data_IF_797999497103
#
_entry.id   IF_797999497103
#
_cell.length_a   1.000
_cell.length_b   1.000
_cell.length_c   1.000
_cell.angle_alpha   90.00
_cell.angle_beta   90.00
_cell.angle_gamma   90.00
#
_symmetry.space_group_name_H-M   'P 1'
#
loop_
_entity.id
_entity.type
_entity.pdbx_description
1 polymer ?
#
# COMPACT_ATOMS: atom_id res chain seq x y z
N UNK A 1 -22.58 30.65 11.51
CA UNK A 1 -21.65 31.71 11.46
C UNK A 1 -20.90 31.44 9.86
N UNK A 2 -21.48 31.80 9.25
CA UNK A 2 -20.78 31.85 7.78
C UNK A 2 -19.27 32.53 7.36
N UNK A 3 -18.51 31.53 7.01
CA UNK A 3 -16.65 31.92 7.08
C UNK A 3 -17.18 32.55 5.20
N UNK A 4 -16.17 33.46 5.49
CA UNK A 4 -15.58 34.23 4.34
C UNK A 4 -14.97 33.41 2.89
N UNK A 5 -15.47 33.64 2.06
CA UNK A 5 -14.53 32.54 0.77
C UNK A 5 -13.03 33.07 1.26
N UNK A 6 -12.82 34.38 1.71
CA UNK A 6 -11.19 34.21 1.95
C UNK A 6 -10.36 33.56 2.96
N UNK A 7 -11.81 33.82 4.05
CA UNK A 7 -11.06 33.02 5.47
C UNK A 7 -11.05 31.54 4.98
N UNK A 8 -12.06 31.27 4.22
CA UNK A 8 -11.96 29.41 3.74
C UNK A 8 -10.69 29.14 3.07
N UNK A 9 -10.02 29.54 1.77
CA UNK A 9 -9.09 30.02 1.23
C UNK A 9 -7.82 29.74 2.48
N UNK A 10 -7.78 30.81 2.92
CA UNK A 10 -6.86 31.11 4.19
C UNK A 10 -6.58 29.60 4.94
N UNK A 11 -7.64 29.06 5.11
CA UNK A 11 -7.65 27.86 6.23
C UNK A 11 -7.07 26.87 5.83
N UNK A 12 -7.36 27.14 3.95
CA UNK A 12 -7.48 26.10 3.31
C UNK A 12 -5.43 25.96 2.76
N UNK A 13 -4.85 26.99 2.74
CA UNK A 13 -3.52 27.04 2.63
C UNK A 13 -3.21 26.89 4.34
N UNK A 14 -3.54 27.43 4.64
CA UNK A 14 -2.71 26.43 6.21
C UNK A 14 -2.53 25.40 6.94
N UNK A 15 -3.92 24.86 6.33
CA UNK A 15 -4.18 23.33 6.98
C UNK A 15 -3.03 22.38 5.70
N UNK A 16 -2.93 23.05 4.72
CA UNK A 16 -1.69 22.63 3.86
C UNK A 16 -0.50 22.91 3.94
N UNK A 17 0.09 24.05 4.95
CA UNK A 17 0.92 24.70 5.41
C UNK A 17 1.52 24.27 6.55
N UNK A 18 0.14 23.49 7.25
CA UNK A 18 1.12 22.54 8.76
C UNK A 18 1.18 21.73 8.72
N UNK A 19 0.45 20.77 7.53
CA UNK A 19 1.09 19.70 7.22
C UNK A 19 2.55 19.11 6.47
N UNK A 20 2.42 20.62 5.80
CA UNK A 20 3.94 20.64 5.27
C UNK A 20 5.37 21.55 6.12
N UNK A 21 4.60 22.37 6.80
CA UNK A 21 5.53 23.01 8.60
C UNK A 21 5.90 21.86 9.43
N UNK A 22 5.03 20.95 9.70
CA UNK A 22 5.91 19.87 10.42
C UNK A 22 6.75 18.95 9.38
N UNK A 23 6.56 18.90 8.28
CA UNK A 23 7.79 17.94 7.80
C UNK A 23 9.03 18.97 7.11
N UNK A 24 8.98 19.89 7.03
CA UNK A 24 10.31 21.18 7.23
C UNK A 24 11.02 20.84 8.18
N UNK A 25 10.16 20.52 9.59
CA UNK A 25 10.95 20.42 10.82
C UNK A 25 11.43 19.01 11.12
N UNK A 26 11.08 17.96 10.19
CA UNK A 26 11.52 16.36 10.46
C UNK A 26 12.71 16.48 9.94
N UNK A 27 13.55 16.83 8.84
CA UNK A 27 14.36 17.07 7.82
C UNK A 27 14.90 18.40 8.40
N UNK A 28 15.93 18.84 9.85
CA UNK A 28 16.59 20.01 9.90
C UNK A 28 17.61 19.85 8.42
N UNK A 29 17.02 21.08 7.80
CA UNK A 29 18.01 20.86 6.15
C UNK A 29 19.29 21.38 6.08
N UNK A 30 19.96 21.99 7.43
CA UNK A 30 21.11 22.71 7.39
C UNK A 30 22.34 21.58 7.46
N UNK A 31 22.14 20.24 7.59
CA UNK A 31 23.15 18.85 7.99
C UNK A 31 23.00 18.18 7.25
N UNK A 32 21.50 17.88 5.69
CA UNK A 32 21.63 17.02 5.19
C UNK A 32 23.10 16.82 3.81
N UNK A 33 23.22 16.03 3.65
CA UNK A 33 24.22 15.74 2.79
C UNK A 33 23.85 16.62 1.20
N UNK A 34 24.82 16.88 0.52
CA UNK A 34 24.18 17.84 -0.95
C UNK A 34 25.10 17.10 -1.68
N UNK A 35 23.37 15.78 -2.08
CA UNK A 35 23.19 14.88 -3.40
C UNK A 35 23.02 14.74 -4.04
N UNK A 36 22.88 14.58 -5.25
CA UNK A 36 21.53 14.52 -6.36
C UNK A 36 21.49 13.40 -7.16
N UNK A 37 20.60 13.29 -7.45
CA UNK A 37 20.44 11.47 -8.52
C UNK A 37 21.29 11.86 -9.77
N UNK A 38 22.51 10.94 -9.83
CA UNK A 38 23.26 10.78 -10.64
C UNK A 38 22.37 10.42 -11.93
N UNK A 39 22.27 8.95 -11.95
CA UNK A 39 21.30 7.46 -12.52
C UNK A 39 20.01 7.23 -11.91
N UNK A 40 19.33 6.88 -12.65
CA UNK A 40 18.38 5.87 -12.40
C UNK A 40 17.94 4.87 -13.25
N UNK A 41 17.98 3.42 -13.24
CA UNK A 41 18.14 2.15 -13.39
C UNK A 41 16.14 1.68 -13.36
N UNK A 42 15.87 1.06 -14.43
CA UNK A 42 14.87 0.55 -14.29
C UNK A 42 14.38 -1.21 -14.63
N UNK A 43 13.72 -2.08 -14.15
CA UNK A 43 13.57 -3.17 -14.07
C UNK A 43 12.40 -3.97 -14.04
N UNK A 44 12.09 -3.72 -15.11
CA UNK A 44 10.44 -4.49 -15.36
C UNK A 44 10.55 -5.91 -14.96
N UNK A 45 9.55 -6.45 -14.21
CA UNK A 45 10.04 -7.73 -13.73
C UNK A 45 8.21 -8.41 -14.03
N UNK A 46 8.37 -9.55 -13.63
CA UNK A 46 7.06 -10.14 -13.35
C UNK A 46 7.68 -11.68 -12.42
N UNK A 47 7.04 -11.86 -10.92
CA UNK A 47 7.43 -12.57 -9.95
C UNK A 47 6.61 -13.82 -10.38
N UNK A 48 7.23 -15.17 -10.81
CA UNK A 48 6.51 -16.06 -10.35
C UNK A 48 5.20 -16.24 -9.70
N UNK A 49 3.65 -16.49 -9.47
CA UNK A 49 3.17 -16.71 -8.65
C UNK A 49 3.09 -18.56 -8.17
N UNK A 50 2.90 -18.62 -7.06
CA UNK A 50 3.18 -20.11 -6.34
C UNK A 50 1.49 -20.19 -5.89
N UNK A 51 0.51 -19.62 -6.18
CA UNK A 51 -0.52 -20.04 -5.73
C UNK A 51 -1.83 -19.04 -6.52
N UNK A 52 -2.41 -18.98 -7.06
CA UNK A 52 -3.47 -18.15 -7.68
C UNK A 52 -4.41 -17.44 -6.47
N UNK A 53 -4.25 -15.91 -7.53
CA UNK A 53 -4.95 -14.85 -7.11
C UNK A 53 -5.58 -14.24 -7.70
N UNK A 54 -7.12 -13.82 -7.74
CA UNK A 54 -7.99 -13.05 -8.98
C UNK A 54 -7.69 -12.24 -9.46
N UNK A 55 -6.59 -11.40 -9.22
CA UNK A 55 -6.22 -9.82 -9.93
C UNK A 55 -5.02 -10.25 -10.86
N UNK A 56 -4.49 -11.52 -10.69
CA UNK A 56 -3.58 -11.50 -11.68
C UNK A 56 -3.79 -12.84 -12.98
N UNK A 57 -5.26 -12.65 -12.91
CA UNK A 57 -5.51 -13.80 -13.79
C UNK A 57 -6.78 -12.89 -14.85
N UNK A 58 -6.62 -13.53 -16.10
CA UNK A 58 -7.38 -12.52 -17.09
C UNK A 58 -6.90 -13.47 -18.76
N UNK A 59 -7.93 -13.38 -19.70
CA UNK A 59 -7.64 -13.88 -20.33
C UNK A 59 -6.65 -13.51 -21.74
N UNK A 60 -5.81 -12.34 -21.27
CA UNK A 60 -4.79 -11.38 -22.12
C UNK A 60 -3.59 -11.24 -20.92
N UNK A 61 -4.51 -11.16 -19.77
CA UNK A 61 -2.70 -10.99 -18.45
C UNK A 61 -1.78 -11.95 -18.61
N UNK A 62 -0.47 -11.43 -18.75
CA UNK A 62 0.89 -12.68 -19.09
C UNK A 62 0.75 -12.97 -17.02
N UNK A 63 1.09 -14.74 -17.26
CA UNK A 63 1.24 -15.01 -15.95
C UNK A 63 2.06 -14.12 -14.91
N UNK A 64 1.82 -14.21 -14.01
CA UNK A 64 3.07 -13.43 -12.56
C UNK A 64 2.31 -12.20 -12.10
N UNK A 65 3.61 -11.86 -10.85
CA UNK A 65 2.97 -10.29 -10.09
C UNK A 65 3.86 -9.32 -11.33
N UNK A 66 3.34 -8.23 -12.05
CA UNK A 66 4.28 -7.47 -12.78
C UNK A 66 4.86 -6.15 -11.73
N UNK A 67 5.90 -6.06 -11.79
CA UNK A 67 6.32 -4.71 -10.85
C UNK A 67 7.34 -4.05 -11.73
N UNK A 68 8.12 -2.96 -11.50
CA UNK A 68 9.43 -1.88 -12.19
C UNK A 68 10.21 -1.81 -11.03
N UNK A 69 11.02 -2.57 -10.88
CA UNK A 69 11.92 -1.98 -9.78
C UNK A 69 13.12 -1.14 -10.19
N UNK A 70 12.88 0.01 -9.40
CA UNK A 70 13.74 1.17 -9.57
C UNK A 70 15.21 0.87 -9.22
N UNK A 71 16.56 1.47 -9.67
CA UNK A 71 17.83 2.00 -9.19
C UNK A 71 18.20 3.22 -8.64
N UNK A 72 18.66 3.72 -8.10
CA UNK A 72 18.51 5.18 -7.53
C UNK A 72 20.27 5.68 -7.16
N UNK A 73 20.97 5.66 -8.08
CA UNK A 73 22.07 6.13 -7.64
C UNK A 73 22.67 7.46 -7.60
N UNK A 74 23.21 8.05 -6.62
CA UNK A 74 23.35 9.14 -6.09
C UNK A 74 24.73 10.24 -6.44
N UNK A 75 25.07 10.77 -6.53
CA UNK A 75 26.44 11.58 -7.15
C UNK A 75 27.30 11.24 -6.02
N UNK A 76 27.56 10.91 -5.04
CA UNK A 76 28.17 9.72 -4.36
C UNK A 76 28.62 8.55 -4.57
N UNK A 77 27.67 7.78 -4.91
CA UNK A 77 27.47 6.56 -5.77
C UNK A 77 26.73 5.68 -4.48
N UNK A 78 25.67 6.38 -3.59
CA UNK A 78 24.71 5.71 -2.54
C UNK A 78 23.70 5.09 -3.64
N UNK A 79 23.25 4.34 -2.87
CA UNK A 79 22.48 3.23 -4.01
C UNK A 79 20.85 3.14 -3.17
N UNK A 80 19.60 3.60 -4.01
CA UNK A 80 18.61 3.52 -3.07
C UNK A 80 17.66 2.36 -4.35
N UNK A 81 16.88 1.49 -3.27
CA UNK A 81 16.20 0.67 -3.94
C UNK A 81 14.38 1.29 -4.30
N UNK A 82 13.58 1.23 -5.19
CA UNK A 82 12.57 1.53 -5.27
C UNK A 82 11.52 0.30 -5.73
N UNK A 83 10.15 0.03 -5.86
CA UNK A 83 9.37 -0.80 -6.69
C UNK A 83 8.32 -0.34 -6.46
N UNK A 84 7.69 -0.02 -8.06
CA UNK A 84 6.45 0.18 -8.39
C UNK A 84 5.77 -1.11 -8.75
N UNK A 85 4.44 -1.24 -7.98
CA UNK A 85 3.58 -2.67 -8.26
C UNK A 85 2.21 -2.21 -8.91
N UNK A 86 2.51 -1.91 -10.12
CA UNK A 86 1.43 -1.98 -10.84
C UNK A 86 0.32 -3.44 -11.30
N UNK A 87 -1.14 -3.18 -10.85
CA UNK A 87 -1.93 -3.99 -11.37
C UNK A 87 -3.19 -3.83 -11.97
N UNK A 88 -3.51 -4.33 -13.47
CA UNK A 88 -3.97 -3.74 -14.21
C UNK A 88 -5.82 -3.66 -13.83
N UNK A 89 -6.06 -5.04 -13.42
CA UNK A 89 -7.58 -5.47 -12.89
C UNK A 89 -7.82 -5.07 -11.83
N UNK A 90 -7.01 -3.94 -10.90
CA UNK A 90 -7.41 -3.72 -9.42
C UNK A 90 -6.99 -1.91 -9.55
N UNK A 91 -6.07 -1.50 -10.45
CA UNK A 91 -5.73 -0.16 -10.52
C UNK A 91 -5.62 0.40 -11.78
N UNK A 92 -5.66 -0.15 -12.93
CA UNK A 92 -5.65 0.21 -14.04
C UNK A 92 -4.54 0.55 -14.01
N UNK A 93 -3.63 0.85 -13.40
CA UNK A 93 -1.82 0.70 -14.03
C UNK A 93 -1.35 -0.48 -14.78
N UNK A 94 -0.39 -0.73 -15.69
CA UNK A 94 0.37 -1.73 -16.38
C UNK A 94 1.69 -1.40 -16.43
N UNK A 95 2.32 -2.44 -16.48
CA UNK A 95 3.50 -2.81 -16.09
C UNK A 95 4.29 -1.91 -17.35
N UNK A 96 3.34 -2.35 -19.13
CA UNK A 96 4.12 -1.29 -19.79
C UNK A 96 3.85 0.16 -19.79
N UNK A 97 2.88 0.80 -19.35
CA UNK A 97 2.26 1.98 -18.96
C UNK A 97 3.33 2.70 -17.86
N UNK A 98 3.49 1.83 -16.95
CA UNK A 98 4.70 2.00 -16.12
C UNK A 98 6.19 2.44 -16.42
N UNK A 99 6.69 1.51 -17.16
CA UNK A 99 7.82 1.34 -17.59
C UNK A 99 7.96 3.17 -18.95
N UNK A 100 7.04 3.22 -19.43
CA UNK A 100 7.17 3.95 -20.60
C UNK A 100 6.98 5.51 -19.70
N UNK A 101 5.85 5.87 -18.34
CA UNK A 101 6.04 6.74 -17.52
C UNK A 101 7.09 7.21 -17.43
N UNK A 102 7.91 6.20 -16.45
CA UNK A 102 9.11 6.08 -15.75
C UNK A 102 10.03 6.79 -16.71
N UNK A 103 10.28 6.16 -17.77
CA UNK A 103 11.29 5.88 -18.79
C UNK A 103 11.31 7.57 -19.75
N UNK A 104 10.19 7.81 -20.19
CA UNK A 104 10.28 8.83 -21.24
C UNK A 104 9.62 10.29 -20.44
N UNK A 105 8.91 10.38 -19.06
CA UNK A 105 8.09 11.68 -18.61
C UNK A 105 9.28 12.15 -16.76
N UNK A 106 9.26 10.71 -16.40
CA UNK A 106 9.86 10.90 -14.98
C UNK A 106 11.19 11.21 -15.01
N UNK A 107 11.80 9.73 -15.32
CA UNK A 107 13.25 9.70 -15.03
C UNK A 107 14.18 11.07 -15.72
N UNK A 108 13.82 11.49 -16.93
CA UNK A 108 14.83 12.67 -17.30
C UNK A 108 14.65 14.00 -16.85
N UNK A 109 13.63 14.44 -15.50
CA UNK A 109 12.85 15.58 -14.80
C UNK A 109 13.69 15.04 -13.40
N UNK A 110 14.26 13.97 -13.40
CA UNK A 110 14.53 13.81 -12.05
C UNK A 110 16.27 13.78 -11.48
N UNK A 111 17.04 13.32 -12.90
CA UNK A 111 18.37 13.46 -13.26
C UNK A 111 19.03 14.92 -12.18
N UNK A 112 20.08 14.99 -11.67
CA UNK A 112 20.54 16.12 -10.84
C UNK A 112 19.71 16.79 -10.03
N UNK A 113 18.09 16.11 -9.61
CA UNK A 113 17.73 16.72 -8.45
C UNK A 113 18.49 16.10 -6.78
N UNK A 114 18.23 16.77 -5.94
CA UNK A 114 18.66 16.79 -4.83
C UNK A 114 17.93 15.58 -4.22
N UNK A 115 18.41 14.59 -3.64
CA UNK A 115 17.98 13.38 -3.00
C UNK A 115 16.60 14.01 -1.90
N UNK A 116 17.24 14.52 -1.41
CA UNK A 116 16.74 15.08 0.26
C UNK A 116 15.20 15.86 -0.22
N UNK A 117 14.93 16.34 -1.38
CA UNK A 117 13.70 17.41 -1.77
C UNK A 117 13.23 16.80 -2.53
N UNK A 118 12.19 15.82 -2.04
CA UNK A 118 10.93 14.79 -1.72
C UNK A 118 9.70 15.69 -2.17
N UNK A 119 9.24 17.05 -1.70
CA UNK A 119 8.73 17.98 -1.94
C UNK A 119 8.39 18.42 -3.60
N UNK A 120 9.56 18.96 -3.62
CA UNK A 120 9.88 19.50 -5.29
C UNK A 120 9.95 18.45 -6.29
N UNK A 121 10.91 17.13 -5.74
CA UNK A 121 10.25 15.83 -6.43
C UNK A 121 8.78 15.66 -7.13
N UNK A 122 8.26 15.47 -5.99
CA UNK A 122 6.68 15.11 -5.96
C UNK A 122 6.02 16.07 -6.90
N UNK A 123 6.35 17.77 -6.75
CA UNK A 123 5.79 18.63 -7.31
C UNK A 123 6.06 18.54 -8.94
N UNK A 124 7.47 18.21 -9.22
CA UNK A 124 8.12 17.96 -10.69
C UNK A 124 7.29 16.62 -11.10
N UNK A 125 7.14 15.64 -10.30
CA UNK A 125 5.90 14.53 -10.90
C UNK A 125 5.60 14.64 -11.47
N UNK A 126 4.11 15.09 -10.26
CA UNK A 126 3.06 15.53 -10.54
C UNK A 126 2.83 17.04 -11.47
N UNK A 127 3.37 17.83 -11.61
CA UNK A 127 3.62 18.43 -12.94
C UNK A 127 3.45 17.93 -14.32
N UNK A 128 4.40 16.86 -14.17
CA UNK A 128 4.70 16.75 -15.77
C UNK A 128 3.24 15.39 -16.08
N UNK A 129 3.63 14.73 -15.03
CA UNK A 129 2.40 13.67 -15.50
C UNK A 129 1.16 13.96 -14.43
N UNK A 130 0.17 15.49 -14.89
CA UNK A 130 -0.68 16.00 -14.18
C UNK A 130 -1.64 14.93 -13.43
N UNK A 131 -1.55 15.39 -11.88
CA UNK A 131 -3.09 14.96 -11.77
C UNK A 131 -4.50 15.25 -12.15
N UNK A 132 -5.24 14.40 -12.18
CA UNK A 132 -6.46 14.67 -12.99
C UNK A 132 -7.45 14.67 -11.56
N UNK A 133 -8.21 14.10 -11.55
CA UNK A 133 -9.30 13.50 -10.41
C UNK A 133 -8.72 13.84 -9.32
N UNK A 134 -8.22 12.69 -9.41
CA UNK A 134 -6.83 12.23 -8.02
C UNK A 134 -5.74 12.34 -8.69
N UNK A 135 -4.40 11.87 -7.87
CA UNK A 135 -3.28 11.54 -8.36
C UNK A 135 -3.06 10.92 -9.37
N UNK A 136 -2.41 11.08 -10.42
CA UNK A 136 -2.31 10.38 -11.52
C UNK A 136 -1.24 9.51 -11.43
N UNK A 137 -1.41 8.05 -12.05
CA UNK A 137 0.41 7.22 -11.66
C UNK A 137 0.71 7.35 -10.29
N UNK A 138 -0.19 7.27 -8.86
CA UNK A 138 0.29 7.29 -8.27
C UNK A 138 1.55 5.46 -7.90
N UNK A 139 1.02 4.47 -8.03
CA UNK A 139 1.98 3.70 -8.10
C UNK A 139 3.03 3.20 -8.81
N UNK A 140 2.84 3.86 -9.75
CA UNK A 140 3.80 4.23 -10.96
C UNK A 140 5.28 5.07 -9.62
N UNK A 141 4.56 6.23 -9.48
CA UNK A 141 5.28 7.09 -8.58
C UNK A 141 5.92 6.84 -7.51
N UNK A 142 5.18 6.20 -7.10
CA UNK A 142 5.67 4.91 -5.51
C UNK A 142 6.56 4.60 -5.86
N UNK A 143 7.52 3.94 -6.74
CA UNK A 143 8.52 3.16 -7.03
C UNK A 143 9.86 4.44 -6.42
N UNK A 144 9.67 5.15 -7.29
CA UNK A 144 10.31 6.55 -7.29
C UNK A 144 10.57 7.06 -5.56
N UNK A 145 9.72 7.31 -4.77
CA UNK A 145 9.16 7.73 -3.23
C UNK A 145 9.89 6.58 -2.44
N UNK A 146 9.53 5.60 -2.99
CA UNK A 146 10.34 4.59 -1.94
C UNK A 146 12.08 4.10 -2.50
N UNK A 147 12.35 4.56 -3.50
CA UNK A 147 14.00 4.70 -3.46
C UNK A 147 14.71 5.59 -2.94
N UNK A 148 14.13 6.64 -2.91
CA UNK A 148 14.39 8.23 -2.78
C UNK A 148 14.43 7.58 -0.78
N UNK A 149 13.11 7.25 -0.35
CA UNK A 149 13.51 7.14 0.85
C UNK A 149 15.18 6.08 1.43
N UNK A 150 14.73 4.64 0.78
CA UNK A 150 15.61 3.85 0.98
C UNK A 150 17.19 4.31 0.87
N UNK A 151 17.69 5.37 -0.05
CA UNK A 151 18.92 5.90 -0.70
C UNK A 151 19.01 7.29 0.55
N UNK A 152 17.84 7.73 0.81
CA UNK A 152 17.91 9.60 2.51
C UNK A 152 18.71 8.18 3.35
N UNK A 153 18.10 6.76 4.17
CA UNK A 153 18.11 6.52 5.01
C UNK A 153 19.58 5.38 4.81
N UNK A 154 20.22 5.25 3.98
CA UNK A 154 21.58 4.82 3.65
C UNK A 154 22.27 6.28 3.52
N UNK A 155 22.24 6.96 3.26
CA UNK A 155 23.17 8.49 3.19
C UNK A 155 22.99 8.60 4.39
N UNK A 156 22.05 8.75 5.22
CA UNK A 156 22.30 9.43 6.37
C UNK A 156 22.57 8.43 7.42
N UNK A 157 22.40 7.02 7.09
CA UNK A 157 23.34 5.88 7.96
C UNK A 157 22.14 5.82 9.30
N UNK A 158 20.38 5.85 8.66
CA UNK A 158 19.07 5.33 9.38
C UNK A 158 18.61 4.67 8.80
N UNK A 159 17.62 3.77 9.53
CA UNK A 159 16.45 2.70 8.99
C UNK A 159 15.64 4.24 8.69
N UNK A 160 14.56 3.74 7.50
CA UNK A 160 13.17 4.76 7.55
C UNK A 160 12.61 5.48 8.45
N UNK A 161 12.43 4.31 9.23
CA UNK A 161 11.27 4.64 10.15
C UNK A 161 11.85 5.80 11.19
N UNK A 162 13.67 5.91 11.55
CA UNK A 162 14.04 6.82 12.39
C UNK A 162 14.02 8.27 12.00
N UNK A 163 14.16 8.14 10.07
CA UNK A 163 13.99 9.18 9.68
C UNK A 163 12.73 9.72 10.27
N UNK A 164 11.88 9.17 10.22
CA UNK A 164 10.25 9.73 10.89
C UNK A 164 10.31 10.45 12.38
N UNK A 165 11.77 9.97 13.17
CA UNK A 165 11.78 9.85 14.93
C UNK A 165 10.75 9.24 15.50
N UNK A 166 10.52 7.46 14.56
CA UNK A 166 9.71 6.76 15.41
C UNK A 166 10.56 5.52 15.46
N UNK A 167 10.40 4.81 16.13
CA UNK A 167 10.21 3.44 16.58
C UNK A 167 9.54 2.04 15.92
N UNK A 168 10.31 1.33 15.59
CA UNK A 168 9.33 0.14 15.13
C UNK A 168 9.43 -1.48 15.70
N UNK A 169 8.27 -1.75 16.32
CA UNK A 169 8.69 -3.29 17.16
C UNK A 169 9.40 -4.19 16.08
N UNK A 170 9.76 -5.32 16.91
CA UNK A 170 10.62 -6.20 16.10
C UNK A 170 10.08 -7.47 15.16
N UNK A 171 8.70 -6.91 14.78
CA UNK A 171 8.10 -7.88 13.64
C UNK A 171 6.34 -7.33 13.30
N UNK A 172 5.63 -7.63 12.72
CA UNK A 172 4.20 -7.82 12.57
C UNK A 172 4.13 -8.72 12.28
N UNK A 173 2.13 -8.85 13.05
CA UNK A 173 1.36 -10.13 12.85
C UNK A 173 0.49 -9.36 11.28
N UNK A 174 0.87 -10.85 10.80
CA UNK A 174 -0.16 -10.82 9.21
C UNK A 174 -1.44 -12.03 9.73
N UNK A 175 -2.40 -11.57 8.53
CA UNK A 175 -3.62 -12.28 8.02
C UNK A 175 -3.49 -13.17 6.83
N UNK A 176 -3.67 -14.28 6.61
CA UNK A 176 -3.81 -14.92 5.66
C UNK A 176 -4.86 -14.75 4.47
N UNK A 177 -4.88 -14.34 3.35
CA UNK A 177 -5.61 -13.63 2.65
C UNK A 177 -6.30 -15.30 2.01
N UNK A 178 -8.04 -15.32 2.00
CA UNK A 178 -8.41 -16.70 1.37
C UNK A 178 -9.28 -15.61 0.42
N UNK A 179 -9.10 -16.80 -1.04
CA UNK A 179 -9.83 -16.04 -2.38
C UNK A 179 -9.99 -17.85 -2.81
N UNK A 180 -10.60 -18.12 -2.01
CA UNK A 180 -11.43 -19.98 -2.96
C UNK A 180 -12.61 -19.49 -4.12
N UNK A 181 -11.92 -20.23 -5.01
CA UNK A 181 -12.51 -20.45 -5.94
C UNK A 181 -14.13 -21.00 -5.89
N UNK A 182 -14.62 -22.36 -5.24
CA UNK A 182 -15.38 -23.03 -4.99
C UNK A 182 -15.57 -22.90 -3.39
N UNK A 183 -16.65 -22.80 -2.79
CA UNK A 183 -16.55 -22.82 -1.43
C UNK A 183 -16.04 -24.28 -0.87
N UNK A 184 -16.00 -24.99 -1.30
CA UNK A 184 -15.46 -26.71 -1.13
C UNK A 184 -13.67 -26.27 -0.99
N UNK A 185 -13.43 -25.26 -1.26
CA UNK A 185 -11.77 -25.20 -1.14
C UNK A 185 -11.50 -24.23 -0.27
N UNK A 186 -12.71 -24.31 0.61
CA UNK A 186 -12.05 -22.94 1.84
C UNK A 186 -11.19 -23.64 3.25
N UNK A 187 -11.78 -24.64 3.37
CA UNK A 187 -11.12 -25.80 4.56
C UNK A 187 -9.57 -25.93 4.14
N UNK A 188 -8.97 -26.46 2.83
CA UNK A 188 -8.29 -26.93 2.94
C UNK A 188 -7.09 -25.21 2.57
N UNK A 189 -7.61 -24.07 2.25
CA UNK A 189 -7.06 -23.11 2.07
C UNK A 189 -6.78 -22.38 3.63
N UNK A 190 -7.54 -22.64 4.22
CA UNK A 190 -7.53 -22.59 5.56
C UNK A 190 -6.60 -23.13 6.49
N UNK A 191 -6.54 -24.55 6.18
CA UNK A 191 -5.29 -25.51 6.62
C UNK A 191 -4.20 -24.75 6.24
N UNK A 192 -3.56 -24.53 5.01
CA UNK A 192 -2.84 -23.74 4.69
C UNK A 192 -2.28 -22.81 5.11
N UNK A 193 -2.83 -22.09 5.76
CA UNK A 193 -2.53 -21.15 6.60
C UNK A 193 -2.25 -20.84 7.77
N UNK A 194 -2.97 -22.21 8.70
CA UNK A 194 -3.18 -22.41 10.04
C UNK A 194 -1.61 -23.53 10.05
N UNK A 195 -1.18 -24.27 8.86
CA UNK A 195 0.06 -24.64 8.99
C UNK A 195 1.00 -23.64 8.96
N UNK A 196 1.16 -22.33 8.72
CA UNK A 196 2.03 -21.58 8.52
C UNK A 196 2.08 -20.90 9.49
N UNK A 197 0.77 -21.07 10.58
CA UNK A 197 1.01 -20.28 11.87
C UNK A 197 0.47 -18.87 11.73
N UNK A 198 -0.69 -19.03 10.79
CA UNK A 198 -1.68 -17.99 10.80
C UNK A 198 -2.91 -18.64 11.60
N UNK A 199 -3.25 -17.10 12.31
CA UNK A 199 -4.72 -17.19 13.07
C UNK A 199 -5.57 -16.47 12.42
N UNK A 200 -5.41 -14.91 11.91
CA UNK A 200 -6.34 -14.27 11.66
C UNK A 200 -6.15 -14.20 9.35
N UNK A 201 -7.50 -13.83 9.34
CA UNK A 201 -7.71 -14.08 7.94
C UNK A 201 -8.77 -13.04 7.13
N UNK A 202 -8.04 -12.82 6.33
CA UNK A 202 -8.86 -11.47 5.61
C UNK A 202 -9.49 -12.56 4.16
N UNK A 203 -10.41 -12.20 3.64
CA UNK A 203 -11.54 -13.14 3.00
C UNK A 203 -12.22 -12.18 2.09
N UNK A 204 -11.76 -12.62 0.57
CA UNK A 204 -12.44 -12.05 -0.22
C UNK A 204 -14.09 -12.54 -0.63
N UNK A 205 -15.15 -11.16 -0.60
CA UNK A 205 -16.36 -11.16 -0.85
C UNK A 205 -17.33 -10.60 -2.05
N UNK A 206 -18.13 -10.09 -1.62
CA UNK A 206 -18.58 -9.79 -3.56
C UNK A 206 -18.35 -10.42 -4.57
N UNK A 207 -19.65 -10.68 -5.68
CA UNK A 207 -20.96 -10.08 -5.32
C UNK A 207 -21.78 -10.90 -5.07
N UNK A 208 -21.79 -12.52 -4.45
CA UNK A 208 -22.45 -13.18 -4.41
C UNK A 208 -22.84 -13.81 -2.40
N UNK A 209 -24.13 -13.04 -2.35
CA UNK A 209 -24.17 -12.84 -1.03
C UNK A 209 -24.34 -13.91 0.10
N UNK A 210 -24.90 -15.37 -0.49
CA UNK A 210 -25.14 -16.38 -0.35
C UNK A 210 -23.46 -17.34 0.01
N UNK A 211 -22.63 -16.71 -0.94
CA UNK A 211 -21.15 -17.33 -0.90
C UNK A 211 -20.87 -16.61 0.13
N UNK A 212 -20.38 -15.12 0.09
CA UNK A 212 -19.87 -14.81 0.80
C UNK A 212 -20.24 -14.59 2.47
N UNK A 213 -21.32 -14.73 3.19
CA UNK A 213 -22.02 -15.08 4.24
C UNK A 213 -21.64 -16.66 4.57
N UNK A 214 -21.80 -17.75 4.09
CA UNK A 214 -21.23 -18.94 4.11
C UNK A 214 -19.74 -18.98 4.30
N UNK A 215 -18.89 -18.26 3.25
CA UNK A 215 -17.48 -17.87 3.16
C UNK A 215 -16.97 -17.20 4.73
N UNK A 216 -17.81 -16.94 5.37
CA UNK A 216 -17.25 -16.01 6.31
C UNK A 216 -17.33 -16.69 7.73
N UNK A 217 -18.79 -17.94 7.89
CA UNK A 217 -19.22 -18.31 8.60
C UNK A 217 -18.30 -19.79 9.19
N UNK A 218 -17.99 -20.08 7.45
CA UNK A 218 -16.74 -21.44 8.00
C UNK A 218 -15.53 -20.85 8.44
N UNK A 219 -14.83 -19.86 7.99
CA UNK A 219 -13.71 -18.81 8.81
C UNK A 219 -13.92 -18.78 9.90
N UNK A 220 -14.76 -18.09 10.23
CA UNK A 220 -15.27 -17.93 11.58
C UNK A 220 -15.26 -18.97 12.60
N UNK A 221 -15.90 -20.05 12.31
CA UNK A 221 -15.99 -21.31 12.81
C UNK A 221 -14.51 -21.73 13.18
N UNK A 222 -13.68 -21.90 12.22
CA UNK A 222 -12.46 -22.47 12.39
C UNK A 222 -11.22 -21.49 12.68
N UNK A 223 -12.00 -20.54 13.00
CA UNK A 223 -10.78 -19.29 13.61
C UNK A 223 -11.57 -18.69 14.79
N UNK A 224 -12.33 -19.08 15.86
CA UNK A 224 -13.25 -18.24 16.50
C UNK A 224 -12.62 -17.31 17.23
N UNK A 225 -11.45 -17.27 17.80
CA UNK A 225 -10.78 -15.86 18.31
C UNK A 225 -9.75 -14.72 17.13
N UNK A 226 -9.88 -15.34 16.09
CA UNK A 226 -9.20 -14.83 14.97
C UNK A 226 -9.94 -13.44 14.21
N UNK A 227 -8.74 -12.68 14.03
CA UNK A 227 -9.42 -11.16 13.40
C UNK A 227 -10.09 -11.09 11.97
N UNK A 228 -11.37 -11.41 11.89
CA UNK A 228 -11.35 -11.65 10.43
C UNK A 228 -12.24 -9.92 9.81
N UNK A 229 -11.40 -10.31 8.60
CA UNK A 229 -11.63 -8.87 7.31
C UNK A 229 -12.23 -9.61 6.63
N UNK A 230 -13.57 -8.82 6.05
CA UNK A 230 -14.04 -9.27 4.89
C UNK A 230 -14.05 -7.93 4.21
N UNK A 231 -13.49 -8.16 2.83
CA UNK A 231 -12.84 -7.55 2.09
C UNK A 231 -13.83 -7.58 0.45
N UNK A 232 -14.29 -6.81 -0.24
CA UNK A 232 -15.02 -6.83 -0.91
C UNK A 232 -14.89 -5.80 -2.16
N UNK A 233 -13.63 -5.34 -2.46
CA UNK A 233 -12.80 -4.70 -3.71
C UNK A 233 -14.15 -3.71 -4.62
N UNK A 234 -15.11 -3.13 -3.98
CA UNK A 234 -16.25 -2.05 -4.55
C UNK A 234 -17.01 -3.43 -5.24
N UNK A 235 -17.03 -4.52 -4.58
CA UNK A 235 -18.10 -5.27 -5.33
C UNK A 235 -19.54 -5.63 -5.41
N UNK A 236 -19.84 -4.56 -4.08
CA UNK A 236 -21.54 -4.75 -3.90
C UNK A 236 -21.98 -3.16 -4.45
N UNK A 237 -23.61 -3.38 -4.74
CA UNK A 237 -23.71 -2.34 -4.85
C UNK A 237 -24.81 -1.31 -3.45
N UNK A 238 -25.08 -0.26 -3.52
CA UNK A 238 -25.44 -0.08 -2.26
C UNK A 238 -26.74 -0.50 -1.09
N UNK A 239 -27.34 -1.01 -1.94
CA UNK A 239 -28.41 -2.25 -1.35
C UNK A 239 -28.25 -3.37 -0.78
N UNK A 240 -27.07 -4.06 -2.09
CA UNK A 240 -26.34 -5.18 -1.06
C UNK A 240 -25.99 -5.09 0.26
N UNK A 241 -24.72 -3.74 0.01
CA UNK A 241 -23.91 -3.72 0.89
C UNK A 241 -24.62 -3.03 2.16
N UNK A 242 -25.87 -2.49 1.83
CA UNK A 242 -26.49 -2.62 3.33
C UNK A 242 -27.26 -3.56 3.65
N UNK A 243 -27.66 -4.57 3.12
CA UNK A 243 -27.79 -5.93 3.44
C UNK A 243 -27.14 -6.66 4.02
N UNK A 244 -25.44 -6.82 3.24
CA UNK A 244 -24.46 -7.72 3.91
C UNK A 244 -23.97 -6.88 5.22
N UNK A 245 -23.34 -6.08 5.56
CA UNK A 245 -22.87 -5.17 6.16
C UNK A 245 -23.33 -5.80 7.67
N UNK A 246 -24.76 -6.21 8.26
CA UNK A 246 -25.20 -6.61 9.59
C UNK A 246 -24.79 -7.89 9.41
N UNK A 247 -25.18 -9.04 8.12
CA UNK A 247 -25.11 -10.36 8.34
C UNK A 247 -23.62 -10.61 8.19
N UNK A 248 -22.77 -9.91 8.02
CA UNK A 248 -21.02 -10.13 7.90
C UNK A 248 -20.84 -9.81 8.89
N UNK A 249 -21.44 -8.98 10.25
CA UNK A 249 -20.78 -9.01 11.00
C UNK A 249 -21.66 -9.92 12.46
N UNK A 250 -22.70 -10.07 12.45
CA UNK A 250 -23.44 -11.51 12.72
C UNK A 250 -22.61 -12.34 12.53
N UNK A 251 -22.17 -12.94 11.12
CA UNK A 251 -21.42 -14.13 11.19
C UNK A 251 -19.46 -14.00 11.81
N UNK A 252 -19.03 -12.69 12.21
CA UNK A 252 -18.42 -12.63 12.87
C UNK A 252 -16.78 -11.48 12.65
N UNK A 253 -16.91 -11.24 11.08
CA UNK A 253 -16.40 -10.04 10.08
C UNK A 253 -16.73 -8.49 11.34
N UNK A 254 -15.40 -8.58 11.93
CA UNK A 254 -14.24 -7.49 12.61
C UNK A 254 -14.07 -5.84 11.84
N UNK A 255 -14.74 -5.79 10.58
CA UNK A 255 -14.40 -5.07 9.51
C UNK A 255 -15.01 -5.20 8.24
N UNK A 256 -15.25 -4.52 7.39
CA UNK A 256 -15.92 -4.79 6.14
C UNK A 256 -15.26 -3.44 4.95
N UNK A 257 -14.20 -4.03 4.26
CA UNK A 257 -13.28 -3.30 3.51
C UNK A 257 -14.19 -3.51 2.54
N UNK A 258 -13.59 -1.84 1.46
CA UNK A 258 -13.90 -1.66 0.03
C UNK A 258 -15.48 -2.16 -0.26
N UNK A 259 -16.53 -2.10 0.66
CA UNK A 259 -18.02 -2.51 0.46
C UNK A 259 -18.81 -2.16 -0.82
N UNK A 260 -17.80 -0.73 -1.42
CA UNK A 260 -18.78 0.13 -2.96
C UNK A 260 -17.50 0.48 -3.81
N UNK A 261 -17.46 0.80 -4.63
CA UNK A 261 -16.68 1.58 -5.64
C UNK A 261 -16.45 3.23 -4.90
N UNK A 262 -15.26 3.39 -5.00
CA UNK A 262 -14.85 4.62 -3.79
C UNK A 262 -16.09 5.86 -4.47
N UNK A 263 -16.41 5.85 -5.96
CA UNK A 263 -17.24 7.54 -6.08
C UNK A 263 -18.81 6.98 -5.42
N UNK A 264 -19.00 5.92 -4.91
CA UNK A 264 -20.47 6.35 -4.53
C UNK A 264 -20.57 6.75 -3.17
N UNK A 265 -19.98 8.20 -2.81
CA UNK A 265 -19.77 8.68 -1.52
C UNK A 265 -20.65 8.49 -0.51
N UNK A 266 -22.27 9.18 -1.00
CA UNK A 266 -23.99 8.82 -0.36
C UNK A 266 -23.70 7.49 -0.28
N UNK A 267 -23.47 6.34 -0.52
CA UNK A 267 -24.02 5.11 -0.08
C UNK A 267 -22.75 4.58 1.03
N UNK A 268 -21.31 5.12 0.90
CA UNK A 268 -20.75 4.98 2.04
C UNK A 268 -21.07 5.75 2.98
N UNK A 269 -21.48 7.26 3.15
CA UNK A 269 -22.21 7.70 4.47
C UNK A 269 -23.69 6.68 5.09
N UNK A 270 -24.55 6.29 4.27
CA UNK A 270 -25.13 5.27 4.39
C UNK A 270 -24.88 4.05 5.43
N UNK A 271 -23.14 3.84 4.26
CA UNK A 271 -22.91 2.36 5.60
C UNK A 271 -22.32 2.82 6.89
N UNK A 272 -21.55 4.39 6.78
CA UNK A 272 -20.94 4.17 7.97
C UNK A 272 -21.99 4.58 9.16
N UNK A 273 -22.87 5.28 8.95
CA UNK A 273 -24.59 6.08 9.47
C UNK A 273 -25.18 4.54 10.18
N UNK A 274 -25.32 3.25 9.05
CA UNK A 274 -26.17 1.82 9.82
C UNK A 274 -25.20 1.51 11.34
N UNK A 275 -23.95 1.89 10.58
CA UNK A 275 -22.91 1.01 12.26
C UNK A 275 -23.23 -0.13 12.65
N UNK A 276 -22.97 -0.30 11.51
CA UNK A 276 -22.96 -2.58 11.79
C UNK A 276 -22.04 -2.94 12.15
N UNK A 277 -21.10 -2.50 10.82
CA UNK A 277 -19.48 -2.87 11.67
C UNK A 277 -18.51 -2.02 11.34
N UNK A 278 -17.11 -1.53 11.48
CA UNK A 278 -16.33 -0.28 10.94
C UNK A 278 -16.41 -1.08 9.11
N UNK A 279 -16.53 0.09 8.76
CA UNK A 279 -16.32 0.92 6.82
C UNK A 279 -15.16 1.00 7.00
N UNK A 280 -14.10 0.17 6.48
CA UNK A 280 -12.65 0.77 5.61
C UNK A 280 -12.81 0.98 4.25
N UNK A 281 -12.22 2.15 3.85
CA UNK A 281 -11.59 2.50 2.80
C UNK A 281 -10.38 1.88 2.06
N UNK A 282 -10.29 1.89 0.67
CA UNK A 282 -8.97 1.07 0.10
C UNK A 282 -8.63 1.92 -1.06
N UNK A 283 -9.84 1.68 -2.26
CA UNK A 283 -9.31 1.82 -3.25
C UNK A 283 -9.23 3.57 -3.35
N UNK A 284 -10.11 4.21 -2.81
CA UNK A 284 -10.25 6.24 -2.74
C UNK A 284 -9.17 6.69 -2.08
N UNK A 285 -8.44 6.21 -1.05
CA UNK A 285 -6.85 6.58 -0.41
C UNK A 285 -6.02 7.05 -1.31
N UNK A 286 -5.85 7.59 -2.27
CA UNK A 286 -5.18 8.01 -3.10
C UNK A 286 -3.77 8.49 -2.96
N UNK A 287 -4.59 9.92 -1.61
CA UNK A 287 -3.28 10.72 -1.39
C UNK A 287 -4.43 11.38 -0.08
N UNK A 288 -3.03 12.36 0.68
CA UNK A 288 -3.82 12.83 2.21
C UNK A 288 -5.20 14.28 1.51
N UNK A 289 -5.13 14.57 0.66
CA UNK A 289 -6.38 15.34 -0.04
C UNK A 289 -7.58 14.52 -0.18
N UNK A 290 -7.59 13.31 -0.70
CA UNK A 290 -9.19 12.80 -0.70
C UNK A 290 -9.39 11.87 0.89
N UNK A 291 -8.31 11.35 1.54
CA UNK A 291 -8.59 11.14 2.65
C UNK A 291 -8.87 12.33 3.83
N UNK A 292 -8.54 13.39 3.86
CA UNK A 292 -8.75 14.32 4.68
C UNK A 292 -10.63 14.81 4.08
N UNK A 293 -10.84 14.93 2.79
CA UNK A 293 -12.25 15.21 2.36
C UNK A 293 -12.82 14.20 2.99
N UNK A 294 -12.86 12.79 2.57
CA UNK A 294 -13.65 11.62 3.24
C UNK A 294 -13.98 11.70 4.76
N UNK A 295 -12.75 11.79 5.67
CA UNK A 295 -12.85 12.48 6.90
C UNK A 295 -14.02 13.44 7.22
N UNK A 296 -14.03 14.96 6.42
CA UNK A 296 -14.83 15.82 6.89
C UNK A 296 -16.34 15.19 6.19
N UNK A 297 -16.12 14.27 5.01
CA UNK A 297 -17.49 13.51 4.41
C UNK A 297 -18.05 12.66 5.64
N UNK A 298 -17.43 11.77 6.46
CA UNK A 298 -17.64 10.98 7.67
C UNK A 298 -18.35 9.65 6.70
N UNK A 299 -17.18 9.21 5.82
CA UNK A 299 -17.49 8.26 4.82
C UNK A 299 -16.82 6.87 5.15
N UNK A 300 -16.14 7.21 6.08
CA UNK A 300 -15.59 5.80 6.85
C UNK A 300 -14.65 5.62 8.09
N UNK A 301 -14.86 4.80 8.38
CA UNK A 301 -14.36 4.33 10.60
C UNK A 301 -12.52 4.70 10.02
N UNK A 302 -11.86 3.99 8.87
CA UNK A 302 -10.22 3.85 9.04
C UNK A 302 -10.22 3.83 7.61
N UNK A 303 -8.84 3.15 7.12
CA UNK A 303 -8.59 3.13 5.64
C UNK A 303 -7.52 1.93 5.75
N UNK A 304 -7.50 0.97 4.85
CA UNK A 304 -6.67 -0.38 4.06
C UNK A 304 -5.49 0.77 3.91
N UNK A 305 -4.70 0.44 4.78
CA UNK A 305 -3.18 1.36 4.38
C UNK A 305 -2.28 0.58 3.35
N UNK A 306 -1.92 1.19 2.06
CA UNK A 306 -0.94 0.64 1.32
C UNK A 306 -0.27 2.17 0.41
N UNK A 307 1.32 1.82 0.37
CA UNK A 307 1.74 2.68 0.67
C UNK A 307 2.34 2.89 -0.91
N UNK A 308 2.12 1.77 -1.61
CA UNK A 308 2.46 1.76 -3.06
C UNK A 308 1.36 2.25 -3.73
N UNK A 309 -0.04 2.10 -3.35
CA UNK A 309 -1.47 2.26 -3.73
C UNK A 309 -1.19 3.89 -3.74
N UNK A 310 -0.93 5.00 -2.83
CA UNK A 310 -0.91 5.46 -2.67
C UNK A 310 0.10 7.16 -2.66
N UNK A 311 1.23 6.82 -3.59
CA UNK A 311 1.93 7.57 -4.40
C UNK A 311 3.45 7.51 -3.47
N UNK A 312 3.75 6.37 -2.62
CA UNK A 312 4.56 6.16 -1.97
C UNK A 312 4.80 6.24 -0.02
N UNK A 313 5.65 6.56 0.61
CA UNK A 313 6.00 6.49 1.93
C UNK A 313 5.81 8.05 2.40
N UNK A 314 6.44 8.87 1.42
CA UNK A 314 5.76 10.08 1.74
C UNK A 314 4.30 10.33 1.91
N UNK A 315 3.26 10.12 0.94
CA UNK A 315 1.73 10.48 1.21
C UNK A 315 1.45 9.71 2.05
N UNK A 316 1.79 8.43 2.01
CA UNK A 316 1.16 7.14 2.81
C UNK A 316 1.39 7.98 4.52
N UNK A 317 2.96 8.53 4.94
CA UNK A 317 3.01 8.82 6.11
C UNK A 317 1.59 10.14 6.68
N UNK A 318 1.41 11.17 5.48
CA UNK A 318 0.47 12.02 5.75
C UNK A 318 -0.84 11.65 5.94
N UNK A 319 -0.96 10.62 5.14
CA UNK A 319 -2.70 9.96 5.64
C UNK A 319 -2.40 9.26 6.52
N UNK A 320 -1.41 8.58 7.11
CA UNK A 320 -1.25 8.14 8.89
C UNK A 320 -1.73 9.18 9.90
N UNK A 321 -0.87 10.33 9.45
CA UNK A 321 -1.06 11.02 10.40
C UNK A 321 -2.39 11.97 10.76
N UNK A 322 -2.89 12.34 9.41
CA UNK A 322 -4.46 12.11 9.66
C UNK A 322 -5.05 11.57 10.46
N UNK A 323 -4.91 9.81 10.23
CA UNK A 323 -5.70 9.14 11.29
C UNK A 323 -5.46 9.01 12.37
N UNK A 324 -4.12 9.23 13.02
CA UNK A 324 -3.93 9.19 14.05
C UNK A 324 -4.63 10.55 15.30
N UNK A 325 -4.80 12.20 14.10
CA UNK A 325 -5.59 13.46 14.39
C UNK A 325 -6.84 13.20 14.51
N UNK A 326 -7.39 12.52 13.54
CA UNK A 326 -9.15 11.79 14.06
C UNK A 326 -9.27 10.64 14.71
N UNK A 327 -8.28 9.70 15.09
CA UNK A 327 -8.39 8.71 16.15
C UNK A 327 -9.07 7.52 14.94
N UNK A 328 -9.43 7.59 13.60
CA UNK A 328 -9.57 6.78 13.00
C UNK A 328 -8.78 5.34 12.72
N UNK A 329 -9.66 3.90 12.00
CA UNK A 329 -8.95 2.96 12.28
C UNK A 329 -7.73 2.93 11.34
N UNK A 330 -6.30 2.02 11.35
CA UNK A 330 -5.30 2.04 10.85
C UNK A 330 -5.54 0.16 10.23
N UNK A 331 -5.78 -0.25 9.37
CA UNK A 331 -5.40 -1.25 8.87
C UNK A 331 -4.43 -1.24 8.00
N UNK A 332 -3.33 -2.50 8.21
CA UNK A 332 -2.38 -2.34 7.11
C UNK A 332 -2.79 -3.33 5.94
N UNK A 333 -2.47 -2.91 4.57
CA UNK A 333 -2.78 -3.86 3.67
C UNK A 333 -1.61 -3.96 2.70
N UNK A 334 -1.92 -4.46 1.57
CA UNK A 334 -0.85 -4.78 0.33
C UNK A 334 -1.14 -4.95 -1.20
N UNK A 335 -0.29 -4.73 -1.98
CA UNK A 335 -1.00 -5.04 -3.53
C UNK A 335 0.18 -6.52 -3.71
N UNK A 336 0.04 -7.01 -3.11
CA UNK A 336 0.73 -8.89 -3.41
C UNK A 336 2.18 -8.14 -3.41
N UNK A 337 2.85 -6.99 -3.01
CA UNK A 337 3.80 -6.42 -2.42
C UNK A 337 5.57 -7.42 -2.72
N UNK A 338 6.10 -7.45 -4.03
CA UNK A 338 6.91 -8.05 -3.57
C UNK A 338 8.28 -7.16 -2.43
N UNK A 339 9.36 -7.80 -2.43
CA UNK A 339 10.95 -8.00 -1.46
C UNK A 339 10.83 -5.84 -1.28
N UNK A 340 10.75 -5.24 -2.13
CA UNK A 340 11.12 -4.29 -1.89
C UNK A 340 10.20 -2.81 -1.31
N UNK A 341 8.86 -3.20 -2.16
CA UNK A 341 7.53 -2.43 -1.54
C UNK A 341 7.14 -2.77 -0.60
N UNK A 342 7.17 -4.60 -0.05
CA UNK A 342 7.20 -4.91 1.31
C UNK A 342 7.64 -4.51 2.25
N UNK A 343 9.49 -4.24 2.67
CA UNK A 343 9.96 -3.63 2.78
C UNK A 343 9.60 -2.04 3.53
N UNK A 344 9.24 -1.13 2.26
CA UNK A 344 8.80 -0.18 3.00
C UNK A 344 7.14 0.07 3.33
N UNK A 345 6.50 -1.10 3.20
CA UNK A 345 5.57 -1.05 4.13
C UNK A 345 5.63 -1.68 5.25
N UNK A 346 6.43 -2.98 5.73
CA UNK A 346 6.46 -2.94 6.88
C UNK A 346 7.93 -1.78 7.79
N UNK A 347 7.78 -1.03 6.97
CA UNK A 347 8.80 -0.16 8.10
C UNK A 347 7.87 1.06 8.17
N UNK A 348 6.92 1.21 7.10
CA UNK A 348 5.97 2.10 7.55
C UNK A 348 4.68 1.59 8.73
N UNK A 349 4.53 0.22 8.56
CA UNK A 349 3.22 -0.01 9.61
C UNK A 349 3.91 -0.54 11.04
N UNK A 350 5.15 -0.78 10.96
CA UNK A 350 5.84 -0.60 12.07
C UNK A 350 6.29 0.65 12.70
N UNK A 351 6.28 1.55 12.35
CA UNK A 351 6.81 3.20 12.78
C UNK A 351 4.91 3.69 12.96
N UNK A 352 4.60 3.09 12.49
CA UNK A 352 3.05 3.46 13.41
C UNK A 352 2.06 3.01 13.78
N UNK A 353 2.72 1.63 14.19
CA UNK A 353 2.35 1.08 15.28
C UNK A 353 0.85 0.54 14.86
N UNK A 354 1.31 -0.38 14.04
CA UNK A 354 -0.48 -1.17 13.34
C UNK A 354 -0.82 -1.89 14.50
N UNK A 355 -1.91 -2.22 14.79
CA UNK A 355 -1.98 -3.14 16.44
C UNK A 355 -3.25 -3.87 15.58
N UNK A 356 -3.54 -4.00 14.06
CA UNK A 356 -4.31 -5.19 13.95
C UNK A 356 -3.72 -6.37 12.74
N UNK A 357 -3.78 -7.37 12.09
CA UNK A 357 -3.12 -7.98 11.89
C UNK A 357 -3.13 -7.63 10.14
N UNK A 358 -1.46 -7.61 9.98
CA UNK A 358 -1.51 -6.83 8.26
C UNK A 358 -2.10 -7.76 6.99
N UNK A 359 -2.99 -7.55 6.00
CA UNK A 359 -3.11 -8.32 5.09
C UNK A 359 -2.07 -8.33 4.32
N UNK A 360 -0.48 -8.41 4.26
CA UNK A 360 0.34 -8.31 3.61
C UNK A 360 0.69 -10.00 2.83
N UNK A 361 0.33 -10.27 1.90
CA UNK A 361 0.06 -11.57 1.47
C UNK A 361 1.08 -12.02 0.31
N UNK A 362 1.94 -10.54 0.29
CA UNK A 362 3.13 -11.01 -0.68
C UNK A 362 4.03 -12.47 -0.54
N UNK A 363 4.22 -12.83 0.70
CA UNK A 363 5.25 -13.84 0.81
C UNK A 363 4.18 -15.11 0.81
N UNK A 364 2.83 -15.01 1.06
CA UNK A 364 1.82 -15.94 0.59
C UNK A 364 1.75 -16.65 -0.78
N UNK A 365 1.55 -15.61 -2.13
CA UNK A 365 1.46 -15.33 -3.20
C UNK A 365 2.95 -15.85 -4.19
N UNK A 366 3.48 -14.94 -3.81
CA UNK A 366 5.03 -15.09 -4.66
C UNK A 366 6.19 -16.24 -4.35
N UNK A 367 6.55 -16.72 -5.91
CA UNK A 367 7.38 -18.14 -5.56
C UNK A 367 9.17 -17.58 -5.67
N UNK A 368 9.43 -15.93 -5.68
CA UNK A 368 10.56 -16.11 -5.77
C UNK A 368 11.17 -14.71 -4.86
N UNK A 369 12.00 -14.12 -4.62
CA UNK A 369 12.81 -13.01 -4.23
C UNK A 369 14.26 -11.85 -4.36
N UNK A 370 14.00 -11.55 -5.02
CA UNK A 370 15.18 -10.52 -5.52
C UNK A 370 16.09 -9.99 -4.42
N UNK A 371 15.98 -10.22 -2.87
CA UNK A 371 16.97 -10.19 -1.74
C UNK A 371 17.62 -11.22 -1.51
N UNK A 372 19.10 -11.15 -1.28
CA UNK A 372 19.70 -11.89 -0.69
C UNK A 372 19.23 -12.40 0.96
N UNK A 373 18.59 -11.91 1.46
CA UNK A 373 17.93 -12.51 2.58
C UNK A 373 16.26 -12.82 2.16
N UNK A 374 15.85 -13.54 1.81
CA UNK A 374 14.71 -13.09 1.56
C UNK A 374 13.66 -13.07 3.23
N UNK A 375 12.46 -12.25 3.09
CA UNK A 375 11.25 -12.53 3.48
C UNK A 375 10.82 -13.84 4.75
N UNK A 376 10.92 -14.06 5.48
CA UNK A 376 10.15 -15.54 6.24
C UNK A 376 9.20 -14.89 7.53
N UNK A 377 8.06 -15.85 6.89
CA UNK A 377 7.10 -15.53 7.68
C UNK A 377 7.16 -16.67 8.44
N UNK A 378 7.35 -16.75 10.00
CA UNK A 378 7.33 -17.56 10.38
C UNK A 378 6.02 -17.33 11.99
N UNK A 379 5.34 -18.22 12.55
CA UNK A 379 3.72 -18.24 13.29
C UNK A 379 3.16 -17.05 12.77
N UNK A 380 2.71 -16.97 11.61
CA UNK A 380 2.32 -15.93 10.91
C UNK A 380 2.63 -14.28 11.29
N UNK A 381 4.30 -14.01 11.48
CA UNK A 381 5.05 -12.97 11.67
C UNK A 381 5.78 -12.79 10.89
N UNK A 382 6.12 -11.68 10.40
CA UNK A 382 7.56 -11.12 9.73
C UNK A 382 8.15 -10.53 10.42
N UNK A 383 9.66 -10.13 10.14
CA UNK A 383 10.30 -9.72 10.67
C UNK A 383 10.17 -7.79 9.96
N UNK A 384 10.09 -6.86 11.02
CA UNK A 384 10.57 -5.59 10.51
C UNK A 384 12.32 -5.40 9.91
N UNK A 385 12.78 -5.41 8.87
CA UNK A 385 13.96 -4.90 8.37
C UNK A 385 14.24 -3.70 9.47
N UNK A 386 15.94 -3.57 10.25
CA UNK A 386 16.42 -2.74 10.98
C UNK A 386 17.86 -1.96 10.30
N UNK A 387 18.12 -2.15 8.98
CA UNK A 387 19.55 -1.64 8.73
C UNK A 387 19.07 -0.43 7.63
N UNK A 388 19.79 0.24 7.79
CA UNK A 388 20.14 1.69 7.25
C UNK A 388 18.80 1.70 5.61
N UNK A 389 18.04 2.62 5.34
CA UNK A 389 16.85 2.78 4.44
C UNK A 389 15.68 2.21 4.81
N UNK A 390 15.30 1.18 4.06
CA UNK A 390 14.54 -0.27 3.80
C UNK A 390 15.03 -1.48 4.67
N UNK A 391 16.54 -1.02 5.11
CA UNK A 391 17.10 -2.44 6.05
C UNK A 391 17.15 -3.76 4.90
N UNK A 392 17.09 -4.02 4.01
CA UNK A 392 17.28 -4.48 2.78
C UNK A 392 18.68 -4.75 2.49
N UNK A 393 19.00 -6.30 1.81
CA UNK A 393 20.13 -6.26 0.28
C UNK A 393 19.13 -6.47 -0.46
N UNK A 394 19.36 -5.85 -1.75
CA UNK A 394 18.57 -6.38 -3.04
C UNK A 394 20.11 -6.91 -3.26
N UNK A 395 19.67 -8.12 -4.35
CA UNK A 395 20.78 -8.81 -4.97
C UNK A 395 20.37 -8.26 -6.53
N UNK A 396 21.19 -7.84 -7.11
CA UNK A 396 20.95 -6.96 -8.20
C UNK A 396 21.24 -7.85 -9.29
N UNK A 397 21.58 -9.09 -9.27
CA UNK A 397 22.17 -10.39 -10.02
C UNK A 397 20.77 -10.84 -10.99
N UNK A 398 20.04 -11.45 -9.54
CA UNK A 398 18.71 -11.72 -9.49
C UNK A 398 17.56 -10.38 -9.81
N UNK A 399 18.09 -9.74 -9.56
CA UNK A 399 17.00 -8.50 -10.48
C UNK A 399 16.83 -8.61 -11.83
N UNK A 400 18.15 -8.17 -12.28
CA UNK A 400 18.92 -8.34 -13.93
C UNK A 400 18.28 -9.77 -14.46
N UNK A 401 18.35 -11.09 -14.02
CA UNK A 401 17.83 -12.01 -14.27
C UNK A 401 16.26 -12.07 -14.17
N UNK A 402 15.41 -11.60 -13.40
CA UNK A 402 14.04 -11.92 -13.26
C UNK A 402 13.49 -10.82 -14.42
N UNK A 403 14.53 -9.94 -14.58
CA UNK A 403 14.10 -8.44 -15.91
C UNK A 403 14.30 -9.34 -16.94
N UNK A 404 14.96 -9.98 -17.42
CA UNK A 404 15.65 -10.80 -18.49
C UNK A 404 14.29 -11.47 -18.67
N UNK A 405 14.29 -12.65 -17.82
CA UNK A 405 13.21 -13.80 -18.01
C UNK A 405 11.52 -12.73 -18.81
N UNK A 406 11.24 -11.49 -18.19
CA UNK A 406 9.71 -10.80 -18.17
C UNK A 406 10.21 -10.45 -19.91
N UNK A 407 11.20 -10.51 -20.29
CA UNK A 407 11.52 -9.84 -21.56
C UNK A 407 11.51 -8.15 -22.25
N UNK A 408 11.56 -8.06 -23.11
CA UNK A 408 11.10 -6.71 -23.27
C UNK A 408 9.17 -6.04 -23.07
N UNK A 409 9.23 -5.12 -22.38
CA UNK A 409 7.58 -4.30 -22.46
C UNK A 409 7.85 -3.10 -22.66
#
# INVERSE_FOLDING_TARGET
MQMSRREFSKSMMMAAAVAMLDMKNLFAAESAPKLTIDRIEIFPVRYPMVMRFKFFEGPVTPPGRPSVILKITASDGTVGWGESVPIPRWSGETLEGAVIALKNYLIPLLIGKNVFDLEGIHALMNKEVANDFSTTYPITKAGVDIALHDLQGKALKKNVAEMWGRKTPDDLLLSWTLNPVKLEDTEGLIQKGRERGYENFNIKVAPDKKVDLELCKIVKKAVPDGFLWADANGGYDVDSALEMAPKLADAGAAVLEGPLHPNHLSGWQKLVKQGALPIIMDEGCVSPVEVEEFIRLKIFNGIAMKPARCGGLTSAVGQLKLLEKHKLMFLGSGLTDPDISLAATLALYGAFGLKKPAALNGPQFLGTSVLKEPFKVVGGRVKIPKGHGLGIEVDEEKVRELSAKTGQV
#
